data_IF_378069789988
#
_entry.id   IF_378069789988
#
_cell.length_a   1.000
_cell.length_b   1.000
_cell.length_c   1.000
_cell.angle_alpha   90.00
_cell.angle_beta   90.00
_cell.angle_gamma   90.00
#
_symmetry.space_group_name_H-M   'P 1'
#
loop_
_entity.id
_entity.type
_entity.pdbx_description
1 polymer ?
#
# COMPACT_ATOMS: atom_id res chain seq x y z
N UNK A 1 2.79 17.95 19.46
CA UNK A 1 2.07 18.00 18.64
C UNK A 1 1.17 16.22 18.89
N UNK A 2 -0.10 16.49 19.15
CA UNK A 2 -0.38 15.09 19.78
C UNK A 2 -0.43 14.02 18.31
N UNK A 3 0.35 13.24 18.65
CA UNK A 3 -0.12 11.84 17.54
C UNK A 3 -1.30 11.44 17.44
N UNK A 4 -1.81 11.35 16.34
CA UNK A 4 -2.98 10.20 15.97
C UNK A 4 -2.54 9.01 15.58
N UNK A 5 -3.27 8.38 16.70
CA UNK A 5 -3.16 7.04 16.84
C UNK A 5 -3.73 5.91 15.46
N UNK A 6 -2.89 5.26 14.65
CA UNK A 6 -3.37 4.52 13.93
C UNK A 6 -3.35 2.84 14.36
N UNK A 7 -4.80 3.17 14.96
CA UNK A 7 -5.00 1.82 16.04
C UNK A 7 -4.82 0.31 15.48
N UNK A 8 -5.64 0.04 14.33
CA UNK A 8 -5.33 -1.15 13.48
C UNK A 8 -4.04 -1.80 13.54
N UNK A 9 -3.23 -0.72 13.27
CA UNK A 9 -1.38 -0.74 12.69
C UNK A 9 -1.00 -1.41 14.49
N UNK A 10 -0.85 -0.48 15.29
CA UNK A 10 -0.45 -0.61 16.54
C UNK A 10 -0.66 -1.52 17.02
N UNK A 11 -2.44 -2.07 17.02
CA UNK A 11 -3.10 -3.65 17.49
C UNK A 11 -2.16 -4.52 17.01
N UNK A 12 -1.75 -4.60 15.78
CA UNK A 12 -0.79 -5.86 14.97
C UNK A 12 0.34 -5.70 15.16
N UNK A 13 0.88 -4.90 15.88
CA UNK A 13 2.45 -4.73 16.58
C UNK A 13 2.41 -5.19 18.01
N UNK A 14 1.17 -5.09 18.81
CA UNK A 14 0.87 -5.76 19.72
C UNK A 14 0.78 -6.79 20.34
N UNK A 15 -0.18 -7.33 19.29
CA UNK A 15 -0.60 -9.02 19.37
C UNK A 15 0.59 -9.48 18.74
N UNK A 16 1.87 -9.38 18.10
CA UNK A 16 2.60 -9.70 17.76
C UNK A 16 3.60 -9.42 18.41
N UNK A 17 3.55 -9.13 19.68
CA UNK A 17 4.72 -8.72 20.65
C UNK A 17 5.20 -10.00 21.21
N UNK A 18 6.15 -9.90 21.75
CA UNK A 18 6.93 -11.19 22.59
C UNK A 18 6.95 -12.59 21.69
N UNK A 19 6.01 -12.87 20.39
CA UNK A 19 6.72 -13.62 19.73
C UNK A 19 8.21 -13.87 19.32
N UNK A 20 8.50 -15.15 18.83
CA UNK A 20 9.67 -15.42 18.21
C UNK A 20 9.87 -14.93 16.72
N UNK A 21 8.94 -14.23 16.06
CA UNK A 21 9.06 -13.61 14.73
C UNK A 21 9.16 -12.12 14.71
N UNK A 22 10.34 -11.76 13.60
CA UNK A 22 10.94 -10.55 13.21
C UNK A 22 9.45 -9.34 12.43
N UNK A 23 9.36 -8.62 12.99
CA UNK A 23 8.26 -7.83 12.77
C UNK A 23 8.22 -6.83 12.07
N UNK A 24 8.01 -6.99 10.51
CA UNK A 24 8.59 -6.00 9.59
C UNK A 24 7.50 -5.00 8.96
N UNK A 25 8.03 -4.22 9.01
CA UNK A 25 6.99 -2.70 8.78
C UNK A 25 7.23 -2.30 7.45
N UNK A 26 6.43 -2.67 6.38
CA UNK A 26 6.69 -2.30 4.93
C UNK A 26 5.52 -1.13 5.12
N UNK A 27 5.93 -0.75 3.41
CA UNK A 27 4.48 0.97 2.81
C UNK A 27 5.30 1.96 2.49
N UNK A 28 4.52 2.39 1.56
CA UNK A 28 4.84 3.38 0.81
C UNK A 28 5.97 4.69 1.40
N UNK A 29 6.58 5.57 1.17
CA UNK A 29 7.03 6.25 1.40
C UNK A 29 6.25 7.17 2.46
N UNK A 30 6.36 7.68 3.60
CA UNK A 30 5.57 8.81 4.11
C UNK A 30 4.44 8.25 4.70
N UNK A 31 4.20 7.14 4.48
CA UNK A 31 2.80 6.26 4.83
C UNK A 31 3.01 6.33 6.73
N UNK A 32 3.68 6.70 7.53
CA UNK A 32 3.88 6.98 8.79
C UNK A 32 4.56 5.71 9.88
N UNK A 33 5.41 5.01 8.86
CA UNK A 33 6.12 3.50 9.78
C UNK A 33 6.90 4.13 10.69
N UNK A 34 7.70 5.38 10.45
CA UNK A 34 8.24 5.61 11.93
C UNK A 34 7.52 6.36 13.15
N UNK A 35 6.96 6.65 12.53
CA UNK A 35 5.88 7.17 13.72
C UNK A 35 4.82 5.85 14.57
N UNK A 36 4.76 5.05 13.69
CA UNK A 36 4.03 3.72 14.12
C UNK A 36 5.18 3.25 15.19
N UNK A 37 6.50 2.63 14.75
CA UNK A 37 7.49 2.80 15.89
C UNK A 37 7.09 3.44 17.09
N UNK A 38 7.52 4.83 16.97
CA UNK A 38 7.88 5.46 18.37
C UNK A 38 6.49 5.38 18.96
N UNK A 39 4.79 4.98 18.55
CA UNK A 39 3.97 4.98 19.09
C UNK A 39 3.68 3.42 19.53
N UNK A 40 4.56 2.73 19.16
CA UNK A 40 5.06 1.18 19.81
C UNK A 40 6.00 1.62 20.97
N UNK A 41 7.12 1.91 20.99
CA UNK A 41 8.12 2.82 21.99
C UNK A 41 7.49 3.10 23.31
N UNK A 42 6.48 4.12 23.12
CA UNK A 42 5.90 4.83 24.04
C UNK A 42 4.65 3.44 24.47
N UNK A 43 3.82 2.79 23.85
CA UNK A 43 2.86 1.77 24.22
C UNK A 43 4.09 1.06 25.37
N UNK A 44 5.08 0.49 24.84
CA UNK A 44 6.14 -0.32 25.86
C UNK A 44 6.63 0.16 27.16
N UNK A 45 6.45 1.67 27.63
CA UNK A 45 6.83 1.95 28.11
C UNK A 45 6.14 2.68 29.00
N UNK A 46 4.46 2.77 28.36
CA UNK A 46 3.31 2.47 29.67
C UNK A 46 2.85 1.85 29.78
N UNK A 47 3.43 0.74 29.30
CA UNK A 47 3.22 -1.07 30.05
C UNK A 47 4.45 -1.42 30.78
N UNK A 48 4.91 -0.89 31.47
CA UNK A 48 5.74 -1.25 32.42
C UNK A 48 7.19 -1.28 32.30
N UNK A 49 7.48 -1.80 30.73
CA UNK A 49 9.05 -1.87 30.21
C UNK A 49 9.83 -0.78 30.33
N UNK A 50 11.12 -1.05 31.04
CA UNK A 50 11.76 -0.23 31.55
C UNK A 50 12.85 0.59 30.09
N UNK A 51 12.74 1.98 30.05
CA UNK A 51 13.28 2.55 29.01
C UNK A 51 14.80 2.37 28.43
N UNK A 52 15.35 1.63 29.53
CA UNK A 52 16.78 1.05 28.73
C UNK A 52 16.43 -0.16 28.11
N UNK A 53 15.70 -1.21 28.14
CA UNK A 53 15.27 -2.12 27.64
C UNK A 53 14.78 -2.39 26.42
N UNK A 54 14.61 -1.11 25.72
CA UNK A 54 14.10 -0.42 24.87
C UNK A 54 15.15 0.34 23.47
N UNK A 55 15.75 -0.07 22.60
CA UNK A 55 16.70 0.11 21.58
C UNK A 55 15.77 0.94 20.30
N UNK A 56 16.06 2.15 20.55
CA UNK A 56 15.17 2.83 19.07
C UNK A 56 16.30 3.44 18.16
N UNK A 57 16.92 3.15 16.86
CA UNK A 57 17.59 3.40 15.83
C UNK A 57 17.09 3.76 14.52
N UNK A 58 16.95 5.29 14.40
CA UNK A 58 16.47 5.86 12.84
C UNK A 58 18.13 5.80 12.05
N UNK A 59 18.31 5.05 11.03
CA UNK A 59 19.32 5.02 10.29
C UNK A 59 19.32 6.04 8.59
N UNK A 60 17.71 6.76 9.46
CA UNK A 60 18.02 8.40 8.30
C UNK A 60 19.11 9.58 9.28
N UNK A 61 19.11 9.18 10.51
CA UNK A 61 19.60 10.43 11.22
C UNK A 61 21.69 10.40 10.96
N UNK A 62 21.88 11.06 11.20
CA UNK A 62 23.26 12.00 10.96
C UNK A 62 24.33 10.83 12.38
N UNK A 63 23.18 11.02 13.43
CA UNK A 63 23.86 10.07 14.64
C UNK A 63 24.35 8.50 14.28
N UNK A 64 23.70 7.70 13.77
CA UNK A 64 24.16 5.86 13.24
C UNK A 64 24.99 6.46 11.65
N UNK A 65 25.43 7.28 11.41
CA UNK A 65 26.22 6.98 9.89
C UNK A 65 27.42 6.42 10.32
N UNK A 66 28.05 6.23 11.43
CA UNK A 66 29.04 4.87 11.70
C UNK A 66 28.43 3.82 11.66
N UNK A 67 27.55 3.57 11.83
CA UNK A 67 27.07 2.05 11.32
C UNK A 67 26.53 1.86 10.00
N UNK A 68 27.60 1.19 9.34
CA UNK A 68 27.80 0.95 7.87
C UNK A 68 27.23 -0.25 7.35
N UNK A 69 27.59 -1.45 8.50
CA UNK A 69 27.05 -2.98 7.87
C UNK A 69 26.87 -3.31 9.11
N UNK A 70 26.35 -4.79 9.18
CA UNK A 70 26.32 -5.84 10.00
C UNK A 70 27.34 -5.65 11.17
N UNK A 71 28.00 -5.93 11.12
CA UNK A 71 29.37 -6.32 12.13
C UNK A 71 29.27 -4.54 12.80
N UNK A 72 29.08 -3.62 12.58
CA UNK A 72 28.92 -2.74 13.43
C UNK A 72 27.58 -2.42 14.08
N UNK A 73 26.64 -2.46 13.51
CA UNK A 73 25.43 -2.88 13.93
C UNK A 73 25.38 -3.55 14.98
N UNK A 74 26.06 -5.31 14.51
CA UNK A 74 26.09 -5.89 15.94
C UNK A 74 26.73 -5.44 17.02
N UNK A 75 28.06 -4.64 17.38
CA UNK A 75 28.77 -3.96 17.96
C UNK A 75 28.23 -3.17 19.01
N UNK A 76 27.31 -2.29 17.94
CA UNK A 76 26.72 -1.40 18.94
C UNK A 76 25.51 -2.04 19.28
N UNK A 77 24.55 -2.76 19.46
CA UNK A 77 23.65 -3.45 19.96
C UNK A 77 23.89 -4.03 20.94
N UNK A 78 24.98 -4.91 20.90
CA UNK A 78 25.50 -6.06 21.92
C UNK A 78 26.21 -5.13 23.38
N UNK A 79 26.83 -3.68 22.71
CA UNK A 79 26.95 -2.92 24.04
C UNK A 79 26.28 -2.26 24.94
N UNK A 80 24.76 -1.91 24.38
CA UNK A 80 23.62 -1.62 24.89
C UNK A 80 22.83 -2.57 25.36
N UNK A 81 22.35 -3.59 24.89
CA UNK A 81 21.82 -4.96 25.44
C UNK A 81 22.38 -4.92 27.15
N UNK A 82 21.22 -4.97 28.13
CA UNK A 82 21.48 -4.64 29.64
C UNK A 82 20.17 -6.13 29.95
N UNK A 83 20.85 -6.29 31.26
CA UNK A 83 19.68 -7.79 31.68
C UNK A 83 18.06 -7.76 31.46
N UNK A 84 17.40 -9.21 31.17
CA UNK A 84 16.42 -9.32 30.38
C UNK A 84 15.85 -8.99 28.73
N UNK A 85 15.12 -9.13 28.54
CA UNK A 85 14.09 -9.00 27.54
C UNK A 85 14.43 -7.49 26.95
N UNK A 86 15.36 -7.65 25.08
CA UNK A 86 15.15 -6.40 24.45
C UNK A 86 14.33 -6.01 23.64
N UNK A 87 13.57 -5.18 23.88
CA UNK A 87 12.76 -4.50 22.58
C UNK A 87 13.76 -3.72 21.52
N UNK A 88 13.88 -3.91 20.40
CA UNK A 88 14.65 -3.73 19.25
C UNK A 88 13.68 -2.77 18.54
N UNK A 89 14.07 -1.79 17.93
CA UNK A 89 13.10 -0.68 16.79
C UNK A 89 13.84 -0.51 16.28
N UNK A 90 13.93 -0.85 14.44
CA UNK A 90 15.77 -0.40 13.66
C UNK A 90 14.55 0.38 12.67
N UNK A 91 14.51 1.65 12.40
CA UNK A 91 13.98 2.39 11.45
C UNK A 91 14.68 2.56 10.11
N UNK A 92 13.94 2.05 8.79
CA UNK A 92 14.76 2.09 7.81
C UNK A 92 15.79 1.44 7.98
N UNK A 93 15.98 0.40 8.08
CA UNK A 93 17.14 -1.15 8.25
C UNK A 93 17.79 -0.85 6.79
N UNK A 94 17.13 -1.02 5.53
CA UNK A 94 17.86 -1.35 4.81
C UNK A 94 19.29 -0.39 4.28
N UNK A 95 19.55 0.94 5.33
CA UNK A 95 20.68 1.60 4.88
C UNK A 95 22.49 0.99 5.47
N UNK A 96 21.73 -0.15 6.28
CA UNK A 96 23.25 -0.68 6.91
C UNK A 96 22.90 -1.93 5.67
N UNK A 97 24.62 -2.07 5.44
CA UNK A 97 25.20 -2.91 4.30
C UNK A 97 24.77 -4.73 4.86
N UNK A 98 24.32 -5.94 4.36
CA UNK A 98 23.96 -6.82 4.85
C UNK A 98 23.27 -7.09 6.20
N UNK A 99 22.63 -6.47 6.72
CA UNK A 99 21.52 -6.09 8.01
C UNK A 99 20.98 -6.94 8.43
N UNK A 100 20.54 -8.68 7.70
CA UNK A 100 20.05 -9.39 7.95
C UNK A 100 20.87 -10.40 8.46
N UNK A 101 22.36 -10.39 8.61
CA UNK A 101 23.04 -11.24 9.22
C UNK A 101 23.04 -10.54 10.65
N UNK A 102 23.04 -9.19 10.49
CA UNK A 102 23.29 -8.92 12.69
C UNK A 102 21.81 -9.56 13.11
N UNK A 103 20.15 -9.33 12.30
CA UNK A 103 19.34 -9.68 13.05
C UNK A 103 19.38 -10.80 13.16
N UNK A 104 19.66 -11.76 12.10
CA UNK A 104 19.97 -13.58 12.66
C UNK A 104 20.52 -13.82 13.82
N UNK A 105 21.65 -13.20 13.90
CA UNK A 105 22.56 -13.23 15.35
C UNK A 105 22.20 -12.73 16.68
N UNK A 106 22.06 -12.03 16.51
CA UNK A 106 21.00 -11.72 17.66
C UNK A 106 19.68 -12.31 18.10
N UNK A 107 19.19 -13.01 17.11
CA UNK A 107 17.85 -13.70 17.55
C UNK A 107 18.36 -15.11 17.81
N UNK A 108 20.04 -15.37 17.79
CA UNK A 108 20.50 -16.29 18.49
C UNK A 108 21.53 -16.50 20.20
N UNK A 109 21.36 -14.96 19.72
CA UNK A 109 22.62 -14.19 20.73
C UNK A 109 22.00 -13.96 21.60
N UNK A 110 20.51 -13.32 21.79
CA UNK A 110 19.99 -12.67 22.69
C UNK A 110 18.71 -12.91 23.22
N UNK A 111 18.25 -12.48 24.16
CA UNK A 111 16.84 -12.37 24.00
C UNK A 111 15.56 -10.97 23.76
N UNK A 112 15.42 -11.15 22.79
CA UNK A 112 15.54 -9.89 21.62
C UNK A 112 13.66 -9.77 21.09
N UNK A 113 13.11 -9.11 21.41
CA UNK A 113 11.88 -8.80 20.03
C UNK A 113 12.03 -7.95 19.21
N UNK A 114 11.98 -8.31 17.62
CA UNK A 114 12.82 -7.30 16.87
C UNK A 114 11.41 -6.49 15.53
N UNK A 115 11.59 -5.52 15.45
CA UNK A 115 10.97 -4.65 14.79
C UNK A 115 11.66 -3.76 14.35
N UNK A 116 11.22 -3.68 12.54
CA UNK A 116 12.31 -3.42 11.86
C UNK A 116 11.43 -2.68 10.06
N UNK A 117 11.31 -1.35 10.10
CA UNK A 117 10.76 -0.93 9.23
C UNK A 117 11.53 -0.85 8.26
N UNK A 118 11.25 -0.51 6.51
CA UNK A 118 11.51 -0.07 5.47
C UNK A 118 10.39 0.39 4.39
N UNK A 119 11.40 1.63 3.61
CA UNK A 119 10.18 2.15 2.57
C UNK A 119 9.85 1.17 1.28
N UNK A 120 10.54 0.09 1.08
CA UNK A 120 10.74 -0.67 -0.11
C UNK A 120 10.40 -2.28 0.32
N UNK A 121 9.94 -2.82 -0.06
CA UNK A 121 9.43 -4.46 -0.88
C UNK A 121 10.61 -5.12 -0.90
N UNK A 122 11.72 -4.56 -1.28
CA UNK A 122 12.73 -5.53 -1.00
C UNK A 122 13.73 -6.39 0.35
N UNK A 123 13.02 -5.72 1.18
CA UNK A 123 13.18 -6.13 2.88
C UNK A 123 12.41 -7.64 2.93
N UNK A 124 11.63 -7.67 2.02
CA UNK A 124 10.98 -8.67 1.57
C UNK A 124 10.69 -9.78 0.44
N UNK A 125 11.78 -9.18 -0.38
CA UNK A 125 12.24 -10.00 -2.05
C UNK A 125 12.54 -11.95 -1.44
N UNK A 126 12.40 -12.29 -2.05
CA UNK A 126 12.26 -13.88 -2.22
C UNK A 126 13.98 -14.34 -1.64
N UNK A 127 15.03 -13.28 -1.31
CA UNK A 127 16.18 -13.63 -1.07
C UNK A 127 16.37 -13.16 0.14
N UNK A 128 15.59 -11.88 0.61
CA UNK A 128 15.73 -11.77 2.19
C UNK A 128 14.67 -12.73 3.07
N UNK A 129 14.00 -13.18 2.77
CA UNK A 129 13.00 -14.27 3.05
C UNK A 129 13.20 -15.27 3.10
N UNK A 130 14.12 -15.70 2.21
CA UNK A 130 15.22 -17.10 2.66
C UNK A 130 16.60 -16.83 4.01
N UNK A 131 16.97 -15.60 3.48
CA UNK A 131 17.85 -14.81 4.69
C UNK A 131 17.27 -15.17 5.91
N UNK A 132 15.86 -14.48 6.22
CA UNK A 132 15.58 -14.31 7.55
C UNK A 132 14.76 -15.65 7.58
N UNK A 133 14.96 -16.99 6.87
CA UNK A 133 14.49 -17.85 6.91
C UNK A 133 13.17 -18.29 7.08
N UNK A 134 12.17 -17.28 6.50
CA UNK A 134 10.84 -17.09 6.71
C UNK A 134 10.13 -17.06 8.15
N UNK A 135 11.21 -16.51 9.45
CA UNK A 135 10.77 -15.88 10.76
C UNK A 135 10.16 -15.01 10.53
N UNK A 136 9.43 -14.12 10.35
CA UNK A 136 8.97 -12.71 10.13
C UNK A 136 7.40 -12.59 9.95
N UNK A 137 6.60 -11.65 10.46
CA UNK A 137 5.37 -11.31 10.48
C UNK A 137 5.46 -9.78 9.47
N UNK A 138 4.98 -9.50 8.52
CA UNK A 138 4.77 -8.51 7.76
C UNK A 138 3.44 -7.46 8.21
N UNK A 139 3.47 -6.45 8.37
CA UNK A 139 2.81 -5.45 8.78
C UNK A 139 2.88 -4.53 7.69
N UNK A 140 2.09 -4.99 6.43
CA UNK A 140 2.14 -3.71 5.27
C UNK A 140 1.46 -2.82 5.40
N UNK A 141 1.66 -1.43 5.78
CA UNK A 141 1.30 -0.30 5.64
C UNK A 141 0.84 0.84 4.80
N UNK A 142 -0.36 1.12 4.58
CA UNK A 142 -1.08 1.75 3.49
C UNK A 142 -0.97 3.51 4.05
N UNK A 143 -1.07 4.20 3.12
CA UNK A 143 -1.95 5.64 3.35
C UNK A 143 -2.84 5.67 4.31
N UNK A 144 -3.65 6.47 4.55
CA UNK A 144 -4.69 6.82 5.52
C UNK A 144 -6.14 6.06 4.78
N UNK A 145 -6.55 5.40 5.26
CA UNK A 145 -7.90 4.92 4.92
C UNK A 145 -8.75 6.27 5.02
N UNK A 146 -10.57 6.39 4.26
CA UNK A 146 -11.03 7.49 4.12
C UNK A 146 -11.41 7.64 5.78
N UNK A 147 -11.75 6.52 6.57
CA UNK A 147 -12.37 7.29 8.02
C UNK A 147 -11.00 7.32 9.09
N UNK A 148 -9.68 6.79 8.57
CA UNK A 148 -8.48 7.94 8.97
C UNK A 148 -8.15 8.99 8.50
N UNK A 149 -8.82 9.38 7.43
CA UNK A 149 -8.46 10.49 7.25
C UNK A 149 -9.08 11.95 7.39
N UNK A 150 -10.38 11.40 7.77
CA UNK A 150 -11.47 12.25 8.59
C UNK A 150 -10.96 12.41 10.31
N UNK A 151 -10.55 11.16 10.85
CA UNK A 151 -9.82 11.45 12.17
C UNK A 151 -8.74 12.09 12.19
N UNK A 152 -7.61 12.17 11.20
CA UNK A 152 -6.53 12.69 11.42
C UNK A 152 -6.62 14.37 11.09
N UNK A 153 -7.92 14.41 10.33
CA UNK A 153 -8.65 16.19 9.81
C UNK A 153 -9.60 16.51 11.28
N UNK A 154 -9.60 16.04 11.84
CA UNK A 154 -10.61 16.21 13.13
C UNK A 154 -11.82 16.94 11.89
N UNK A 155 -11.96 16.13 11.62
CA UNK A 155 -13.63 16.12 10.47
C UNK A 155 -14.69 15.62 11.40
N UNK A 156 -15.74 16.35 11.12
CA UNK A 156 -17.21 15.33 11.95
C UNK A 156 -17.69 14.81 10.39
N UNK A 157 -19.28 14.06 10.24
CA UNK A 157 -19.42 13.04 9.65
C UNK A 157 -20.58 13.96 9.14
N UNK A 158 -20.30 15.67 8.69
CA UNK A 158 -21.38 16.13 8.14
C UNK A 158 -20.46 16.20 6.63
N UNK A 159 -21.09 16.59 5.58
CA UNK A 159 -20.63 17.29 4.10
C UNK A 159 -19.64 15.88 3.57
N UNK A 160 -19.91 14.64 3.91
CA UNK A 160 -18.83 13.83 3.80
C UNK A 160 -18.49 13.52 2.06
N UNK A 161 -19.51 14.14 1.34
CA UNK A 161 -18.93 14.28 -0.33
C UNK A 161 -17.88 14.78 -0.49
N UNK A 162 -18.01 16.29 0.03
CA UNK A 162 -16.89 16.80 -0.28
C UNK A 162 -15.47 16.92 0.60
N UNK A 163 -15.65 16.01 1.66
CA UNK A 163 -14.71 15.73 2.54
C UNK A 163 -14.10 14.46 1.68
N UNK A 164 -14.59 13.48 1.12
CA UNK A 164 -14.27 12.48 0.03
C UNK A 164 -13.75 13.16 -1.09
N UNK A 165 -14.41 14.33 -1.53
CA UNK A 165 -13.57 14.84 -2.82
C UNK A 165 -12.44 15.24 -2.38
N UNK A 166 -12.43 15.98 -1.60
CA UNK A 166 -10.72 16.42 -0.71
C UNK A 166 -9.77 15.21 -0.86
N UNK A 167 -10.25 14.08 -0.28
CA UNK A 167 -9.69 13.12 -0.04
C UNK A 167 -8.87 12.33 -1.51
N UNK A 168 -9.74 12.39 -2.45
CA UNK A 168 -9.61 11.60 -3.98
C UNK A 168 -8.97 12.89 -4.10
N UNK A 169 -9.05 14.06 -4.33
CA UNK A 169 -7.62 15.05 -4.47
C UNK A 169 -6.41 15.13 -4.23
N UNK A 170 -5.80 14.95 -2.74
CA UNK A 170 -4.98 15.60 -2.36
C UNK A 170 -4.13 13.75 -1.68
N UNK A 171 -5.09 12.62 -1.39
CA UNK A 171 -4.78 11.72 -1.03
C UNK A 171 -4.55 11.21 0.35
N UNK A 172 -4.11 10.05 1.06
CA UNK A 172 -4.28 9.95 2.10
C UNK A 172 -2.77 9.69 2.99
N UNK A 173 -1.81 10.58 2.17
CA UNK A 173 -0.59 10.96 3.42
C UNK A 173 -0.61 11.74 4.51
N UNK A 174 -0.16 10.78 5.51
CA UNK A 174 -0.76 11.34 7.25
C UNK A 174 0.12 13.32 6.74
N UNK A 175 0.82 13.62 6.48
CA UNK A 175 1.29 14.79 6.65
C UNK A 175 0.76 15.94 5.67
N UNK A 176 -0.47 15.25 4.71
CA UNK A 176 -0.66 16.50 4.05
C UNK A 176 -1.95 17.07 5.37
N UNK A 177 -2.10 16.46 5.89
CA UNK A 177 -3.47 17.09 7.15
C UNK A 177 -2.88 17.93 7.79
N UNK A 178 -1.41 18.50 7.69
CA UNK A 178 -0.94 19.55 8.44
C UNK A 178 -0.71 20.99 7.50
N UNK A 179 -1.18 21.02 6.35
CA UNK A 179 -1.28 22.05 5.16
C UNK A 179 -1.95 22.16 4.47
N UNK A 180 -2.94 21.20 4.44
CA UNK A 180 -4.44 20.81 3.81
C UNK A 180 -4.89 22.18 3.74
N UNK A 181 -5.13 23.29 3.93
CA UNK A 181 -5.61 24.84 3.95
C UNK A 181 -4.79 25.39 3.08
N UNK A 182 -3.84 24.77 2.38
CA UNK A 182 -3.04 25.39 1.39
C UNK A 182 -2.65 24.62 0.40
N UNK A 183 -3.01 24.45 -0.65
CA UNK A 183 -2.93 24.02 -1.64
C UNK A 183 -1.98 24.03 -2.46
N UNK A 184 -0.88 25.01 -2.53
CA UNK A 184 0.50 25.03 -3.07
C UNK A 184 1.41 24.57 -2.25
N UNK A 185 1.26 24.49 -0.81
CA UNK A 185 2.12 23.29 -0.43
C UNK A 185 1.49 22.16 0.27
N UNK A 186 0.50 21.82 -0.41
CA UNK A 186 0.07 20.38 -0.60
C UNK A 186 0.98 20.15 -1.75
N UNK A 187 0.68 20.89 -2.78
CA UNK A 187 1.29 20.35 -4.70
C UNK A 187 2.58 20.14 -4.61
N UNK A 188 3.43 21.01 -3.28
CA UNK A 188 4.82 21.08 -3.73
C UNK A 188 5.35 19.64 -2.51
N UNK A 189 4.25 19.08 -1.49
CA UNK A 189 4.93 17.99 -0.44
C UNK A 189 4.55 17.19 -1.79
N UNK A 190 3.60 16.73 -2.09
CA UNK A 190 3.39 15.83 -3.33
C UNK A 190 4.20 15.79 -4.06
N UNK A 191 4.60 16.53 -4.88
CA UNK A 191 6.01 16.63 -5.74
C UNK A 191 7.15 15.92 -5.36
N UNK A 192 7.42 16.77 -3.88
CA UNK A 192 8.59 16.09 -3.29
C UNK A 192 8.52 15.00 -2.82
N UNK A 193 7.76 14.36 -2.38
CA UNK A 193 7.47 12.80 -2.59
C UNK A 193 7.56 12.42 -3.35
N UNK A 194 6.55 12.19 -4.53
CA UNK A 194 6.86 11.50 -5.70
C UNK A 194 8.32 11.68 -6.43
N UNK A 195 9.16 12.88 -6.49
CA UNK A 195 10.61 12.56 -6.76
C UNK A 195 11.22 12.02 -6.21
N UNK A 196 10.94 11.99 -4.72
CA UNK A 196 12.01 11.46 -3.32
C UNK A 196 11.72 9.55 -3.90
N UNK A 197 10.41 9.08 -4.02
CA UNK A 197 10.20 7.91 -4.10
C UNK A 197 11.18 7.71 -5.68
N UNK A 198 10.86 8.37 -6.74
CA UNK A 198 11.36 7.76 -7.99
C UNK A 198 12.90 7.67 -8.37
N UNK A 199 13.10 8.81 -7.54
CA UNK A 199 15.04 9.13 -7.40
C UNK A 199 15.62 8.17 -6.74
N UNK A 200 15.55 8.03 -5.37
CA UNK A 200 15.87 7.32 -4.32
C UNK A 200 15.61 5.89 -4.42
N UNK A 201 14.18 5.35 -4.33
CA UNK A 201 14.14 4.15 -3.94
C UNK A 201 13.83 3.44 -5.47
N UNK A 202 13.64 4.06 -6.63
CA UNK A 202 13.58 3.92 -7.81
C UNK A 202 15.20 3.17 -8.42
N UNK A 203 15.35 5.04 -9.26
CA UNK A 203 16.55 5.31 -9.96
C UNK A 203 17.63 4.71 -9.12
N UNK A 204 18.50 4.99 -8.18
CA UNK A 204 19.79 5.55 -7.37
C UNK A 204 19.85 4.23 -6.86
N UNK A 205 18.76 3.17 -6.26
CA UNK A 205 18.48 1.88 -5.92
C UNK A 205 18.83 1.08 -7.38
N UNK A 206 18.26 0.93 -8.18
CA UNK A 206 18.09 -0.24 -8.62
C UNK A 206 19.08 0.44 -10.30
N UNK A 207 20.17 1.17 -10.00
CA UNK A 207 20.57 1.98 -11.35
C UNK A 207 20.33 2.03 -11.93
N UNK A 208 18.71 2.69 -12.32
CA UNK A 208 18.29 3.07 -13.48
C UNK A 208 19.06 4.02 -14.92
N UNK A 209 19.27 3.59 -15.79
CA UNK A 209 20.04 4.29 -16.95
C UNK A 209 18.45 5.31 -17.72
N UNK A 210 17.76 4.90 -17.91
CA UNK A 210 16.73 5.60 -19.01
C UNK A 210 15.40 5.99 -18.26
N UNK A 211 16.01 6.72 -16.92
CA UNK A 211 14.62 7.57 -15.95
C UNK A 211 13.23 8.39 -17.07
N UNK A 212 13.61 8.93 -18.30
CA UNK A 212 12.44 8.90 -19.25
C UNK A 212 11.64 7.97 -19.57
N UNK A 213 11.92 6.67 -19.87
CA UNK A 213 10.99 5.50 -20.22
C UNK A 213 10.41 5.08 -18.65
N UNK A 214 10.89 5.33 -17.89
CA UNK A 214 10.69 5.19 -16.29
C UNK A 214 9.35 5.77 -15.80
N UNK A 215 9.60 7.24 -16.29
CA UNK A 215 8.59 8.31 -15.90
C UNK A 215 7.31 7.91 -16.99
N UNK A 216 7.60 7.94 -18.49
CA UNK A 216 6.69 7.66 -19.31
C UNK A 216 5.45 6.08 -18.78
N UNK A 217 6.59 5.04 -17.96
CA UNK A 217 6.06 3.96 -17.81
C UNK A 217 4.96 4.64 -16.34
N UNK A 218 5.39 4.92 -15.62
CA UNK A 218 4.66 5.67 -14.58
C UNK A 218 3.34 6.74 -15.07
N UNK A 219 3.63 7.35 -15.95
CA UNK A 219 2.27 7.99 -16.52
C UNK A 219 1.05 7.54 -17.12
N UNK A 220 1.78 6.30 -17.83
CA UNK A 220 0.88 4.97 -18.35
C UNK A 220 0.18 4.59 -17.62
N UNK A 221 0.53 4.01 -16.78
CA UNK A 221 0.15 3.47 -15.19
C UNK A 221 -0.91 4.28 -14.30
N UNK A 222 -0.53 5.27 -14.27
CA UNK A 222 -1.38 6.23 -13.50
C UNK A 222 -2.96 6.81 -14.48
N UNK A 223 -2.30 7.16 -15.45
CA UNK A 223 -3.50 7.38 -16.77
C UNK A 223 -4.89 6.15 -16.76
N UNK A 224 -4.08 4.87 -16.61
CA UNK A 224 -4.63 3.66 -17.03
C UNK A 224 -5.05 2.97 -15.79
N UNK A 225 -5.11 3.28 -14.99
CA UNK A 225 -5.45 2.88 -13.41
C UNK A 225 -6.61 2.60 -13.58
N UNK A 226 -6.99 0.75 -12.91
CA UNK A 226 -8.37 -0.28 -13.28
C UNK A 226 -8.38 -0.54 -14.36
N UNK A 227 -7.13 -0.35 -15.50
CA UNK A 227 -7.40 -0.89 -16.65
C UNK A 227 -6.32 -2.56 -17.23
N UNK A 228 -7.01 -3.17 -17.55
CA UNK A 228 -6.34 -4.37 -18.39
C UNK A 228 -4.64 -4.01 -18.81
N UNK A 229 -3.45 -4.00 -18.28
CA UNK A 229 -2.03 -3.96 -18.54
C UNK A 229 -1.02 -5.27 -18.74
N UNK A 230 -0.03 -4.94 -20.08
CA UNK A 230 0.63 -5.97 -19.83
C UNK A 230 2.23 -5.12 -20.35
N UNK A 231 2.75 -5.46 -20.18
CA UNK A 231 4.20 -4.90 -20.36
C UNK A 231 4.33 -5.01 -22.11
N UNK A 232 3.67 -5.96 -22.90
CA UNK A 232 3.79 -5.68 -24.08
C UNK A 232 2.43 -4.39 -24.47
N UNK A 233 1.62 -4.11 -24.18
CA UNK A 233 0.45 -3.14 -24.07
C UNK A 233 1.33 -1.49 -23.63
N UNK A 234 2.02 -1.63 -23.00
CA UNK A 234 3.12 -0.52 -22.58
C UNK A 234 3.99 -0.25 -23.81
N UNK A 235 4.65 -1.37 -24.26
CA UNK A 235 5.72 -1.11 -25.02
C UNK A 235 5.15 -0.51 -26.59
N UNK A 236 4.02 -1.50 -26.67
CA UNK A 236 3.27 -0.98 -28.23
C UNK A 236 2.93 0.41 -28.09
N UNK A 237 2.10 0.99 -26.57
CA UNK A 237 1.92 2.08 -26.81
C UNK A 237 3.15 3.33 -27.01
N UNK A 238 4.05 2.79 -26.49
CA UNK A 238 5.36 3.92 -26.63
C UNK A 238 5.89 3.55 -27.66
N UNK A 239 6.09 2.47 -28.56
CA UNK A 239 6.29 2.65 -29.85
C UNK A 239 5.74 3.37 -30.29
N UNK A 240 4.39 2.79 -30.63
CA UNK A 240 3.52 3.74 -31.65
C UNK A 240 3.11 4.90 -31.78
N UNK A 241 3.71 5.56 -30.25
CA UNK A 241 3.08 6.93 -29.75
C UNK A 241 4.91 7.95 -30.15
N UNK A 242 6.04 6.97 -30.81
CA UNK A 242 6.91 7.60 -30.80
C UNK A 242 7.73 8.29 -29.55
N UNK A 243 6.99 7.78 -28.24
CA UNK A 243 7.87 8.62 -27.22
C UNK A 243 9.06 7.68 -26.57
N UNK A 244 9.71 6.73 -26.93
CA UNK A 244 10.55 6.08 -26.85
C UNK A 244 10.81 5.42 -28.44
N UNK A 245 12.80 5.45 -28.61
CA UNK A 245 13.09 5.04 -30.05
C UNK A 245 12.67 3.35 -30.06
N UNK A 246 12.72 2.75 -28.82
CA UNK A 246 12.53 1.42 -29.10
C UNK A 246 12.42 0.97 -27.51
N UNK A 247 11.39 0.51 -27.27
CA UNK A 247 11.14 -0.14 -25.82
C UNK A 247 10.97 -1.69 -25.94
N UNK A 248 12.03 -2.45 -25.12
CA UNK A 248 11.36 -4.20 -24.66
C UNK A 248 10.55 -3.92 -23.93
N UNK A 249 9.51 -5.55 -23.90
CA UNK A 249 8.62 -5.63 -23.07
C UNK A 249 9.46 -6.06 -21.97
N UNK A 250 10.97 -7.48 -22.05
CA UNK A 250 11.34 -7.27 -21.10
C UNK A 250 11.61 -6.41 -19.96
N UNK A 251 12.32 -5.11 -20.40
CA UNK A 251 12.62 -3.80 -19.60
C UNK A 251 11.72 -3.43 -18.93
N UNK A 252 10.23 -2.61 -20.00
CA UNK A 252 9.34 -2.78 -19.15
C UNK A 252 8.76 -3.71 -17.58
N UNK A 253 8.56 -5.04 -17.96
CA UNK A 253 8.17 -6.02 -16.91
C UNK A 253 9.19 -5.77 -16.21
N UNK A 254 10.58 -5.47 -16.19
CA UNK A 254 11.45 -4.91 -14.98
C UNK A 254 11.27 -3.39 -14.13
N UNK A 255 10.89 -2.98 -15.43
CA UNK A 255 10.59 -1.62 -14.32
C UNK A 255 9.35 -1.58 -13.86
N UNK A 256 7.95 -2.64 -14.35
CA UNK A 256 6.83 -2.68 -13.41
C UNK A 256 7.29 -3.49 -11.95
N UNK A 257 8.18 -4.67 -12.32
CA UNK A 257 8.42 -4.83 -11.08
C UNK A 257 9.35 -4.04 -9.89
N UNK A 258 10.06 -3.20 -10.25
CA UNK A 258 10.48 -1.96 -9.50
C UNK A 258 9.56 -1.25 -8.70
N UNK A 259 8.90 -0.85 -9.65
CA UNK A 259 7.62 -0.17 -9.34
C UNK A 259 6.81 -0.60 -8.31
N UNK A 260 6.44 -1.68 -8.34
CA UNK A 260 5.61 -2.96 -7.36
C UNK A 260 6.61 -2.63 -6.14
N UNK A 261 7.46 -3.31 -6.00
CA UNK A 261 8.19 -3.37 -4.94
C UNK A 261 8.66 -1.85 -3.97
N UNK A 262 8.87 -0.86 -4.67
CA UNK A 262 8.91 0.66 -4.25
C UNK A 262 7.58 0.89 -3.68
N UNK A 263 6.36 0.46 -3.44
CA UNK A 263 5.26 0.73 -3.16
C UNK A 263 4.25 1.50 -3.99
N UNK A 264 5.02 2.62 -4.48
CA UNK A 264 4.42 2.83 -5.93
C UNK A 264 2.81 2.73 -6.44
N UNK A 265 3.12 1.58 -6.69
CA UNK A 265 1.80 0.92 -7.67
C UNK A 265 1.76 -0.58 -6.77
N UNK A 266 0.67 -0.70 -6.91
CA UNK A 266 0.03 -2.42 -6.20
C UNK A 266 -0.59 -3.47 -8.04
N UNK A 267 0.13 -4.16 -8.06
CA UNK A 267 -0.82 -5.11 -9.02
C UNK A 267 -1.80 -6.18 -8.66
N UNK A 268 -2.93 -6.03 -9.07
CA UNK A 268 -4.14 -6.91 -8.82
C UNK A 268 -3.66 -7.94 -10.30
N UNK A 269 -3.82 -9.04 -9.66
CA UNK A 269 -3.87 -10.48 -10.93
C UNK A 269 -5.00 -10.73 -11.02
N UNK A 270 -5.44 -11.15 -12.19
CA UNK A 270 -6.85 -11.98 -12.79
C UNK A 270 -6.49 -13.06 -12.34
N UNK A 271 -7.67 -13.46 -11.77
CA UNK A 271 -8.18 -14.71 -11.54
C UNK A 271 -9.46 -15.28 -12.45
N UNK A 272 -9.43 -16.73 -12.78
CA UNK A 272 -11.09 -17.53 -13.52
C UNK A 272 -11.95 -17.71 -12.02
N UNK A 273 -12.96 -17.16 -11.87
CA UNK A 273 -13.84 -16.95 -11.18
C UNK A 273 -14.61 -18.74 -11.18
N UNK A 274 -14.78 -19.18 -12.33
CA UNK A 274 -15.13 -20.33 -12.22
C UNK A 274 -14.29 -21.80 -11.80
N UNK A 275 -13.23 -21.08 -12.45
CA UNK A 275 -11.81 -22.39 -12.60
C UNK A 275 -11.46 -22.22 -11.24
N UNK A 276 -11.41 -21.25 -10.49
CA UNK A 276 -10.42 -20.94 -9.18
C UNK A 276 -8.93 -20.63 -9.64
N UNK A 277 -8.63 -20.09 -10.50
CA UNK A 277 -6.97 -20.45 -11.12
C UNK A 277 -6.59 -18.60 -11.70
N UNK A 278 -4.98 -18.59 -11.17
CA UNK A 278 -4.99 -17.55 -11.52
C UNK A 278 -4.42 -17.72 -13.42
N UNK A 279 -4.77 -16.26 -13.73
CA UNK A 279 -4.06 -16.31 -15.39
C UNK A 279 -2.92 -15.67 -15.16
N UNK A 280 -2.22 -15.96 -15.86
CA UNK A 280 -1.14 -15.81 -16.00
C UNK A 280 -0.79 -14.65 -16.71
N UNK A 281 -1.77 -13.72 -17.72
CA UNK A 281 -1.27 -12.54 -18.55
C UNK A 281 -2.87 -11.81 -18.04
N UNK A 282 -2.15 -10.17 -18.20
CA UNK A 282 -3.10 -8.67 -18.09
C UNK A 282 -3.38 -8.98 -16.73
N UNK A 283 -3.04 -7.81 -15.58
CA UNK A 283 -3.31 -7.19 -14.42
C UNK A 283 -3.67 -5.85 -14.60
N UNK A 284 -4.36 -5.33 -13.78
CA UNK A 284 -4.84 -4.11 -14.12
C UNK A 284 -3.56 -3.62 -12.37
N UNK A 285 -3.14 -2.35 -12.53
CA UNK A 285 -2.30 -1.67 -11.23
C UNK A 285 -3.04 -0.27 -10.81
N UNK A 286 -2.60 -0.50 -9.84
CA UNK A 286 -3.08 0.73 -8.69
C UNK A 286 -2.29 1.06 -8.20
N UNK A 287 -2.36 2.79 -7.80
CA UNK A 287 -1.63 3.29 -7.18
C UNK A 287 -1.61 3.21 -5.95
N UNK A 288 -0.41 3.94 -4.86
CA UNK A 288 -0.81 3.29 -3.69
C UNK A 288 -1.57 4.79 -2.99
N UNK A 289 -1.61 6.22 -3.76
CA UNK A 289 -2.30 7.04 -3.14
C UNK A 289 -2.37 8.01 -4.54
N UNK A 290 -4.01 8.49 -4.32
CA UNK A 290 -4.40 9.24 -4.94
C UNK A 290 -4.08 10.99 -5.42
N UNK A 291 -3.35 11.26 -4.22
CA UNK A 291 -2.61 12.51 -4.52
C UNK A 291 -1.61 12.15 -4.98
N UNK A 292 -1.02 11.19 -5.23
CA UNK A 292 0.43 10.96 -6.27
C UNK A 292 -0.24 10.75 -7.57
N UNK A 293 -1.07 9.96 -7.63
CA UNK A 293 -1.59 9.70 -9.03
C UNK A 293 -1.82 11.13 -9.52
N UNK A 294 -2.97 12.40 -9.11
CA UNK A 294 -3.27 13.70 -9.66
C UNK A 294 -1.61 14.43 -9.48
N UNK A 295 -0.83 13.99 -8.89
CA UNK A 295 0.85 14.80 -8.98
C UNK A 295 1.19 14.59 -10.68
N UNK A 296 1.24 12.45 -11.27
CA UNK A 296 1.55 12.42 -12.20
C UNK A 296 0.94 13.19 -13.50
N UNK A 297 -0.24 13.16 -13.27
CA UNK A 297 -1.37 13.69 -14.36
C UNK A 297 -1.39 15.16 -14.50
N UNK A 298 -0.28 15.97 -13.38
CA UNK A 298 -0.86 17.82 -13.13
C UNK A 298 -2.22 17.79 -13.14
N UNK A 299 -3.15 17.15 -12.50
CA UNK A 299 -4.83 16.85 -12.09
C UNK A 299 -5.48 17.71 -12.84
N UNK A 300 -5.17 16.82 -13.71
CA UNK A 300 -6.01 16.78 -15.42
C UNK A 300 -6.45 15.44 -15.54
N UNK A 301 -7.39 14.92 -16.13
CA UNK A 301 -8.32 13.84 -16.55
C UNK A 301 -8.58 13.15 -15.40
N UNK A 302 -9.57 13.96 -13.94
CA UNK A 302 -9.44 12.69 -13.07
C UNK A 302 -11.22 12.17 -13.79
N UNK A 303 -10.31 10.54 -14.18
CA UNK A 303 -11.69 9.80 -14.16
C UNK A 303 -12.33 8.95 -12.79
N UNK A 304 -13.18 10.00 -12.42
CA UNK A 304 -13.72 9.65 -11.03
C UNK A 304 -13.91 8.11 -10.95
N UNK A 305 -14.62 7.44 -11.54
CA UNK A 305 -14.77 5.75 -11.71
C UNK A 305 -13.14 5.04 -11.62
N UNK A 306 -12.53 5.33 -11.93
CA UNK A 306 -11.13 4.48 -11.74
C UNK A 306 -10.44 5.29 -10.48
N UNK A 307 -10.97 6.04 -10.41
CA UNK A 307 -10.26 6.66 -8.71
C UNK A 307 -11.15 6.12 -7.54
N UNK A 308 -12.15 5.50 -7.86
CA UNK A 308 -13.18 4.67 -6.71
C UNK A 308 -12.83 3.78 -6.93
N UNK A 309 -12.62 2.96 -7.99
CA UNK A 309 -11.73 1.75 -8.33
C UNK A 309 -10.96 1.48 -7.33
N UNK A 310 -9.76 2.43 -7.21
CA UNK A 310 -8.63 2.32 -6.92
C UNK A 310 -8.44 2.55 -5.43
N UNK A 311 -9.45 3.54 -5.02
CA UNK A 311 -9.64 3.55 -3.00
C UNK A 311 -10.20 2.13 -2.60
N UNK A 312 -11.70 1.78 -3.52
CA UNK A 312 -12.01 0.17 -3.36
C UNK A 312 -10.86 -0.75 -2.92
N UNK A 313 -9.90 -0.45 -4.20
CA UNK A 313 -8.99 -2.00 -3.77
C UNK A 313 -7.84 -1.69 -2.78
N UNK A 314 -7.29 -0.47 -2.61
CA UNK A 314 -6.96 0.19 -1.28
C UNK A 314 -7.45 -0.13 -0.14
N UNK A 315 -8.74 -0.27 0.36
CA UNK A 315 -9.42 -0.19 1.17
C UNK A 315 -9.44 -2.12 1.31
N UNK A 316 -10.02 -2.60 0.35
CA UNK A 316 -9.83 -4.05 0.67
C UNK A 316 -8.42 -4.55 1.56
N UNK A 317 -7.45 -4.55 0.37
CA UNK A 317 -6.15 -4.52 1.26
C UNK A 317 -5.73 -4.13 2.18
N UNK A 318 -6.61 -3.07 3.01
CA UNK A 318 -6.27 -2.60 4.47
C UNK A 318 -6.94 -3.81 5.37
N UNK A 319 -8.20 -4.08 5.11
CA UNK A 319 -9.09 -4.96 5.53
C UNK A 319 -8.40 -6.56 5.55
N UNK A 320 -7.25 -6.73 5.01
CA UNK A 320 -6.52 -8.17 4.77
C UNK A 320 -6.93 -9.17 3.80
N UNK A 321 -7.91 -8.42 2.95
CA UNK A 321 -7.89 -10.04 1.62
C UNK A 321 -7.12 -9.08 0.36
N UNK A 322 -6.92 -10.67 0.23
CA UNK A 322 -6.02 -10.77 -1.20
C UNK A 322 -7.08 -10.58 -2.16
N UNK A 323 -6.46 -9.52 -3.00
CA UNK A 323 -7.70 -9.00 -4.21
C UNK A 323 -7.21 -9.11 -5.14
N UNK A 324 -7.90 -9.90 -6.32
CA UNK A 324 -7.82 -10.37 -7.78
C UNK A 324 -8.67 -9.79 -8.54
N UNK A 325 -8.53 -10.07 -9.83
CA UNK A 325 -9.73 -9.08 -10.71
C UNK A 325 -9.86 -10.54 -10.95
N UNK A 326 -11.32 -10.40 -11.05
CA UNK A 326 -12.46 -12.08 -11.60
C UNK A 326 -12.84 -12.07 -12.72
N UNK A 327 -12.64 -12.97 -13.52
CA UNK A 327 -12.92 -13.46 -14.66
C UNK A 327 -14.23 -14.36 -14.64
N UNK A 328 -15.43 -14.46 -15.55
CA UNK A 328 -16.75 -15.50 -15.57
C UNK A 328 -17.10 -15.25 -16.57
N UNK A 329 -16.46 -16.12 -17.49
CA UNK A 329 -17.08 -16.15 -18.95
C UNK A 329 -16.71 -14.78 -19.26
N UNK A 330 -17.01 -14.46 -20.08
CA UNK A 330 -17.29 -13.20 -21.00
C UNK A 330 -17.06 -11.57 -20.18
N UNK A 331 -17.51 -11.98 -18.69
CA UNK A 331 -17.76 -11.27 -17.80
C UNK A 331 -16.27 -10.91 -16.65
N UNK A 332 -16.29 -9.36 -16.41
CA UNK A 332 -15.09 -9.25 -15.81
C UNK A 332 -15.78 -8.57 -14.26
N UNK A 333 -15.18 -8.72 -13.18
CA UNK A 333 -15.45 -8.77 -12.08
C UNK A 333 -14.12 -8.08 -11.41
N UNK A 334 -14.51 -6.32 -10.94
CA UNK A 334 -13.87 -5.98 -10.78
C UNK A 334 -12.91 -6.32 -9.57
N UNK A 335 -13.46 -6.53 -8.62
CA UNK A 335 -12.25 -7.30 -7.37
C UNK A 335 -13.29 -8.45 -6.91
N UNK A 336 -12.53 -9.38 -6.62
CA UNK A 336 -12.44 -11.17 -6.09
C UNK A 336 -11.78 -10.62 -4.64
N UNK A 337 -12.52 -10.57 -3.52
CA UNK A 337 -11.22 -9.93 -2.39
C UNK A 337 -11.12 -11.71 -2.17
N UNK A 338 -10.84 -11.74 -1.03
CA UNK A 338 -10.22 -13.71 -0.57
C UNK A 338 -9.35 -13.59 0.76
N UNK A 339 -9.57 -13.97 1.93
CA UNK A 339 -9.02 -14.12 3.14
C UNK A 339 -9.64 -15.42 3.53
N UNK A 340 -8.64 -16.12 4.78
CA UNK A 340 -9.09 -17.19 5.20
C UNK A 340 -10.12 -17.54 5.30
N UNK A 341 -11.54 -16.89 6.10
CA UNK A 341 -12.89 -17.27 6.46
C UNK A 341 -13.75 -16.97 5.23
N UNK A 342 -13.59 -16.15 4.05
CA UNK A 342 -14.86 -15.88 3.55
C UNK A 342 -14.08 -15.05 1.78
N UNK A 343 -14.91 -14.65 1.27
CA UNK A 343 -15.02 -14.77 -0.18
C UNK A 343 -16.16 -13.60 -0.53
N UNK A 344 -15.72 -12.29 -1.16
CA UNK A 344 -16.72 -11.29 -1.73
C UNK A 344 -16.46 -11.07 -3.20
N UNK A 345 -17.01 -10.45 -3.61
CA UNK A 345 -17.10 -10.02 -5.09
C UNK A 345 -17.43 -8.51 -5.01
N UNK A 346 -16.89 -7.53 -5.88
CA UNK A 346 -17.37 -6.67 -5.78
C UNK A 346 -17.24 -5.86 -7.44
N UNK A 347 -18.18 -5.23 -7.52
CA UNK A 347 -17.84 -3.94 -8.86
C UNK A 347 -18.40 -2.63 -8.12
N UNK A 348 -17.43 -1.88 -9.02
CA UNK A 348 -17.73 -0.45 -8.28
C UNK A 348 -17.80 0.54 -9.43
N UNK A 349 -18.70 0.90 -9.61
CA UNK A 349 -19.34 2.30 -10.52
C UNK A 349 -19.89 3.53 -9.62
N UNK A 350 -19.77 4.48 -10.74
CA UNK A 350 -20.02 5.84 -9.97
C UNK A 350 -21.29 6.11 -9.83
N UNK A 351 -21.80 5.75 -10.94
CA UNK A 351 -23.75 5.66 -10.68
C UNK A 351 -24.48 4.48 -11.38
N UNK A 352 -25.36 4.21 -10.88
CA UNK A 352 -26.20 2.83 -11.72
C UNK A 352 -27.81 3.75 -12.02
N UNK A 353 -27.34 5.52 -12.24
CA UNK A 353 -28.97 5.78 -12.49
C UNK A 353 -28.92 5.36 -14.15
N UNK A 354 -27.94 5.22 -14.85
CA UNK A 354 -27.79 4.92 -16.70
C UNK A 354 -28.16 3.10 -16.42
N UNK A 355 -28.88 2.87 -17.27
CA UNK A 355 -29.60 1.82 -16.96
C UNK A 355 -29.04 0.12 -17.56
N UNK A 356 -28.16 1.20 -18.60
CA UNK A 356 -27.29 -0.26 -19.38
C UNK A 356 -25.75 -0.25 -18.67
N UNK A 357 -25.64 0.92 -17.85
CA UNK A 357 -24.23 0.78 -16.62
C UNK A 357 -25.02 0.04 -15.57
N UNK A 358 -25.92 -0.37 -15.20
CA UNK A 358 -26.92 -1.14 -14.22
C UNK A 358 -26.88 -2.39 -14.06
N UNK A 359 -27.11 -2.27 -15.53
CA UNK A 359 -27.26 -4.12 -16.38
C UNK A 359 -26.16 -4.50 -16.34
N UNK A 360 -25.07 -4.09 -16.93
CA UNK A 360 -23.62 -4.43 -16.97
C UNK A 360 -23.04 -5.11 -16.04
N UNK A 361 -23.21 -4.26 -14.50
CA UNK A 361 -22.52 -4.21 -13.50
C UNK A 361 -23.24 -5.23 -12.60
N UNK A 362 -24.67 -5.64 -12.74
CA UNK A 362 -25.63 -6.68 -12.18
C UNK A 362 -25.24 -7.98 -13.02
N UNK A 363 -25.77 -8.15 -14.65
CA UNK A 363 -24.76 -9.00 -14.80
C UNK A 363 -23.45 -10.25 -14.96
N UNK A 364 -22.76 -9.52 -14.58
CA UNK A 364 -21.07 -9.72 -14.37
C UNK A 364 -20.98 -10.55 -13.17
N UNK A 365 -21.72 -9.87 -11.52
CA UNK A 365 -21.98 -10.76 -10.65
C UNK A 365 -22.70 -11.82 -10.53
N UNK A 366 -23.99 -11.63 -11.42
CA UNK A 366 -25.28 -12.97 -11.58
C UNK A 366 -24.20 -14.03 -12.54
N UNK A 367 -23.30 -13.40 -13.69
CA UNK A 367 -22.19 -14.65 -13.87
C UNK A 367 -21.97 -15.65 -13.17
N UNK A 368 -21.76 -15.39 -11.95
CA UNK A 368 -21.01 -16.02 -10.87
C UNK A 368 -22.06 -17.09 -10.17
N UNK A 369 -22.31 -18.41 -10.21
CA UNK A 369 -22.98 -19.36 -9.47
C UNK A 369 -22.82 -19.70 -8.32
N UNK A 370 -21.71 -19.49 -7.28
CA UNK A 370 -21.57 -19.56 -6.10
C UNK A 370 -22.31 -18.52 -5.13
N UNK A 371 -22.27 -18.88 -3.65
CA UNK A 371 -22.90 -18.06 -2.84
C UNK A 371 -22.71 -17.39 -2.12
N UNK A 372 -21.24 -16.99 -2.64
CA UNK A 372 -20.94 -15.72 -1.90
C UNK A 372 -21.06 -14.56 -2.29
N UNK A 373 -20.73 -13.71 -1.08
CA UNK A 373 -21.36 -12.16 -0.69
C UNK A 373 -20.90 -11.12 -2.09
N UNK A 374 -21.74 -10.80 -3.01
CA UNK A 374 -21.60 -10.02 -3.88
C UNK A 374 -22.40 -8.71 -3.68
N UNK A 375 -21.33 -7.48 -4.24
CA UNK A 375 -21.65 -6.08 -3.68
C UNK A 375 -21.30 -5.48 -4.85
N UNK A 376 -22.40 -4.21 -4.90
CA UNK A 376 -22.16 -3.00 -5.88
C UNK A 376 -21.85 -2.02 -4.78
N UNK A 377 -20.61 -1.16 -5.09
CA UNK A 377 -20.36 0.33 -4.89
C UNK A 377 -20.45 1.31 -5.60
N UNK A 378 -21.14 2.31 -4.92
CA UNK A 378 -21.37 3.43 -5.77
C UNK A 378 -21.51 4.55 -5.04
N UNK A 379 -21.84 5.93 -5.79
CA UNK A 379 -21.90 7.12 -5.00
C UNK A 379 -23.61 7.57 -4.91
N UNK A 380 -24.07 6.82 -5.32
CA UNK A 380 -25.50 6.54 -5.59
C UNK A 380 -25.81 6.88 -3.59
N UNK A 381 -26.87 7.89 -3.56
CA UNK A 381 -27.36 7.56 -2.05
C UNK A 381 -28.92 7.23 -1.81
N UNK A 382 -29.22 7.07 -3.30
CA UNK A 382 -31.15 6.57 -3.21
C UNK A 382 -31.30 5.38 -4.25
N UNK A 383 -30.84 4.11 -3.79
CA UNK A 383 -31.02 2.87 -4.60
C UNK A 383 -31.47 2.07 -3.97
N UNK A 384 -32.08 1.15 -4.80
CA UNK A 384 -32.61 -0.18 -3.91
C UNK A 384 -30.79 -0.71 -3.53
N UNK A 385 -31.45 -1.37 -2.22
CA UNK A 385 -29.99 -1.84 -1.90
C UNK A 385 -30.14 -3.38 -2.08
N UNK A 386 -30.76 -4.22 -2.71
CA UNK A 386 -30.65 -5.24 -3.32
C UNK A 386 -31.18 -5.52 -4.72
N UNK A 387 -30.30 -6.53 -5.44
CA UNK A 387 -31.02 -6.77 -6.79
C UNK A 387 -30.53 -8.57 -6.98
N UNK A 388 -31.53 -9.28 -6.77
CA UNK A 388 -31.28 -10.45 -6.99
C UNK A 388 -30.21 -11.21 -5.79
N UNK A 389 -30.10 -10.84 -4.30
CA UNK A 389 -29.34 -11.21 -3.79
C UNK A 389 -27.70 -10.39 -3.86
N UNK A 390 -27.44 -9.53 -4.76
CA UNK A 390 -26.70 -8.75 -4.94
C UNK A 390 -26.32 -7.35 -3.95
N UNK A 391 -25.63 -7.04 -3.11
CA UNK A 391 -25.91 -5.96 -2.60
C UNK A 391 -25.45 -4.79 -3.11
N UNK A 392 -26.58 -3.31 -3.14
CA UNK A 392 -25.57 -2.38 -3.49
C UNK A 392 -25.76 -1.48 -2.21
N UNK A 393 -24.50 -0.88 -2.26
CA UNK A 393 -24.37 -0.13 -1.03
C UNK A 393 -23.41 1.52 -1.50
N UNK A 394 -23.76 2.39 -1.32
CA UNK A 394 -22.74 3.80 -0.83
C UNK A 394 -21.43 3.59 -0.41
N UNK A 395 -20.35 4.22 -1.13
CA UNK A 395 -19.06 3.58 -1.49
C UNK A 395 -18.54 4.61 0.10
N UNK A 396 -19.12 5.37 0.24
CA UNK A 396 -18.53 6.96 1.32
C UNK A 396 -19.03 5.62 2.74
N UNK A 397 -19.89 5.36 2.61
CA UNK A 397 -21.26 4.36 3.71
C UNK A 397 -19.89 3.02 4.11
N UNK A 398 -19.54 2.54 2.96
CA UNK A 398 -18.65 1.46 3.01
C UNK A 398 -17.07 1.86 3.46
N UNK A 399 -16.89 2.88 3.07
CA UNK A 399 -15.41 3.00 3.38
C UNK A 399 -15.61 3.33 5.14
N UNK A 400 -16.31 3.65 5.58
CA UNK A 400 -16.70 4.10 7.02
C UNK A 400 -17.00 3.10 7.94
N UNK A 401 -17.68 1.88 7.27
CA UNK A 401 -18.36 0.72 8.30
C UNK A 401 -16.97 0.14 8.77
N UNK A 402 -17.38 -0.60 10.08
CA UNK A 402 -16.42 -1.06 10.60
C UNK A 402 -16.60 -2.72 10.49
N UNK A 403 -15.61 -3.16 10.23
CA UNK A 403 -16.01 -4.80 9.60
C UNK A 403 -15.25 -5.18 10.87
#
# INVERSE_FOLDING_TARGET
MQMIIRENYLKKMIDAKDTEFIKVITGVRRSGKSTLLLMFKDYLINNGIKEDNIIYINFESAEFDDIKDYKDLYKYIKEKIKKGRVYLLLDEIQNVKSWEKAINSFKVDFDIDIYITGSNAYLLSSELSTLLSGRYIEIKMYPLSFKEFLKFNNYDNTNLDDKFNEYLKYGGLPAITLIKDNDELVLSYLNGIYNTIVKKDIVDRNNIKDVALLENIIKYLATNIGSSVSAKKISDFLNSNKITEKSNHQTIDNYLSMLEKSFIVYKANRTDVRNKSLLKTLGKYYISDTGIRNIILGFRNINEGHLLENVVYLELLRRGYSVNIGKSGDFQVDFVAENPNDIKYYQVAQTLANEEVKEREIRSLESISDNYEKIILTMDKTINKDYNGIKVMNIIDWLLDSD
#
